data_IF_853741735659
#
_entry.id   IF_853741735659
#
_cell.length_a   1.000
_cell.length_b   1.000
_cell.length_c   1.000
_cell.angle_alpha   90.00
_cell.angle_beta   90.00
_cell.angle_gamma   90.00
#
_symmetry.space_group_name_H-M   'P 1'
#
loop_
_entity.id
_entity.type
_entity.pdbx_description
1 polymer ?
#
# COMPACT_ATOMS: atom_id res chain seq x y z
N UNK A 1 -68.16 -22.63 12.44
CA UNK A 1 -66.94 -22.94 13.29
C UNK A 1 -65.90 -22.39 13.26
N UNK A 2 -64.88 -21.81 13.61
CA UNK A 2 -63.54 -20.80 13.59
C UNK A 2 -62.42 -22.09 14.25
N UNK A 3 -61.75 -22.94 13.06
CA UNK A 3 -60.81 -23.67 13.97
C UNK A 3 -59.12 -22.81 13.88
N UNK A 4 -59.10 -21.99 15.14
CA UNK A 4 -57.87 -21.18 15.51
C UNK A 4 -56.79 -22.39 15.41
N UNK A 5 -55.86 -21.66 14.31
CA UNK A 5 -54.70 -22.64 14.36
C UNK A 5 -53.80 -22.11 16.06
N UNK A 6 -53.11 -22.73 16.53
CA UNK A 6 -51.89 -22.26 17.30
C UNK A 6 -50.95 -22.15 16.65
N UNK A 7 -50.21 -21.18 17.08
CA UNK A 7 -48.80 -20.99 16.71
C UNK A 7 -47.88 -21.88 17.24
N UNK A 8 -46.87 -22.62 16.50
CA UNK A 8 -46.08 -23.60 16.29
C UNK A 8 -45.00 -22.31 17.14
N UNK A 9 -44.40 -22.85 18.66
CA UNK A 9 -43.36 -22.09 19.15
C UNK A 9 -42.03 -22.88 18.69
N UNK A 10 -41.12 -21.73 18.28
CA UNK A 10 -39.55 -21.86 17.85
C UNK A 10 -38.98 -22.85 16.76
N UNK A 11 -39.11 -21.50 15.41
CA UNK A 11 -38.28 -21.93 14.46
C UNK A 11 -37.30 -20.72 13.83
N UNK A 12 -38.00 -19.25 14.97
CA UNK A 12 -37.32 -18.24 14.51
C UNK A 12 -35.98 -17.97 15.49
N UNK A 13 -35.98 -18.68 16.57
CA UNK A 13 -34.60 -18.42 17.35
C UNK A 13 -33.68 -19.30 16.61
N UNK A 14 -33.71 -20.51 16.09
CA UNK A 14 -32.15 -21.08 15.01
C UNK A 14 -32.07 -20.53 14.16
N UNK A 15 -32.85 -20.05 13.36
CA UNK A 15 -32.26 -18.67 11.66
C UNK A 15 -31.89 -17.92 12.42
N UNK A 16 -32.27 -17.34 13.46
CA UNK A 16 -31.22 -15.89 13.92
C UNK A 16 -30.10 -16.23 14.92
N UNK A 17 -29.59 -17.70 15.32
CA UNK A 17 -28.30 -18.20 15.74
C UNK A 17 -27.29 -18.18 14.58
N UNK A 18 -28.06 -18.74 13.21
CA UNK A 18 -27.00 -19.03 12.14
C UNK A 18 -26.73 -17.94 11.21
N UNK A 19 -26.99 -16.35 11.60
CA UNK A 19 -26.80 -15.65 10.61
C UNK A 19 -25.94 -14.66 11.47
N UNK A 20 -24.98 -14.51 12.33
CA UNK A 20 -24.36 -13.90 12.74
C UNK A 20 -23.07 -14.24 14.05
N UNK A 21 -22.79 -15.87 13.49
CA UNK A 21 -21.04 -15.87 13.94
C UNK A 21 -20.39 -15.22 12.98
N UNK A 22 -19.92 -13.68 13.31
CA UNK A 22 -18.76 -13.06 13.15
C UNK A 22 -17.83 -13.71 13.36
N UNK A 23 -16.92 -14.34 12.47
CA UNK A 23 -15.88 -15.22 13.26
C UNK A 23 -14.98 -13.83 13.46
N UNK A 24 -14.90 -13.74 14.75
CA UNK A 24 -13.73 -12.28 15.60
C UNK A 24 -12.61 -13.15 15.51
N UNK A 25 -11.88 -12.53 14.35
CA UNK A 25 -10.49 -12.70 14.19
C UNK A 25 -9.44 -12.95 15.47
N UNK A 26 -8.87 -13.75 15.87
CA UNK A 26 -8.18 -13.94 17.63
C UNK A 26 -7.26 -12.73 16.65
N UNK A 27 -6.91 -12.03 17.84
CA UNK A 27 -5.78 -10.65 18.06
C UNK A 27 -4.23 -11.18 17.37
N UNK A 28 -4.34 -12.32 17.87
CA UNK A 28 -3.47 -12.74 17.64
C UNK A 28 -3.07 -12.87 15.46
N UNK A 29 -3.90 -13.79 15.08
CA UNK A 29 -3.69 -13.56 13.57
C UNK A 29 -4.15 -12.38 12.97
N UNK A 30 -4.92 -11.32 13.72
CA UNK A 30 -4.88 -9.58 13.25
C UNK A 30 -3.72 -8.93 13.02
N UNK A 31 -2.60 -9.30 13.85
CA UNK A 31 -1.26 -8.26 14.25
C UNK A 31 -0.78 -8.71 13.13
N UNK A 32 -0.36 -9.74 12.48
CA UNK A 32 0.59 -9.66 11.15
C UNK A 32 -0.27 -8.90 9.78
N UNK A 33 -1.19 -9.20 9.76
CA UNK A 33 -1.89 -7.87 8.62
C UNK A 33 -1.60 -6.73 9.12
N UNK A 34 -2.29 -6.33 10.55
CA UNK A 34 -2.40 -5.13 11.03
C UNK A 34 -0.55 -4.87 10.50
N UNK A 35 0.62 -4.95 10.99
CA UNK A 35 1.55 -4.57 11.20
C UNK A 35 2.08 -4.33 9.74
N UNK A 36 1.86 -5.33 8.52
CA UNK A 36 2.23 -4.91 7.24
C UNK A 36 1.93 -4.28 6.70
N UNK A 37 0.45 -4.04 6.94
CA UNK A 37 -0.69 -2.88 5.98
C UNK A 37 -0.04 -1.85 6.76
N UNK A 38 0.12 -1.34 8.08
CA UNK A 38 1.06 -0.42 8.87
C UNK A 38 2.24 0.09 8.08
N UNK A 39 3.01 -1.07 7.55
CA UNK A 39 4.52 -1.28 7.92
C UNK A 39 4.45 -0.73 5.75
N UNK A 40 3.92 -0.91 5.12
CA UNK A 40 3.75 -0.68 3.72
C UNK A 40 3.30 0.31 3.63
N UNK A 41 2.02 1.26 4.10
CA UNK A 41 1.83 2.27 3.86
C UNK A 41 2.51 3.38 4.28
N UNK A 42 3.65 3.09 5.05
CA UNK A 42 4.35 4.17 5.90
C UNK A 42 5.12 4.14 5.31
N UNK A 43 5.54 3.34 4.78
CA UNK A 43 6.69 3.29 3.64
C UNK A 43 6.87 3.73 2.46
N UNK A 44 5.25 3.25 2.02
CA UNK A 44 4.52 3.68 0.62
C UNK A 44 4.69 5.56 0.37
N UNK A 45 4.14 5.84 1.65
CA UNK A 45 4.39 7.84 1.86
C UNK A 45 5.10 8.46 2.48
N UNK A 46 6.30 7.42 2.86
CA UNK A 46 7.63 8.23 3.49
C UNK A 46 8.59 8.35 1.98
N UNK A 47 8.47 7.49 1.12
CA UNK A 47 9.58 7.34 -0.11
C UNK A 47 9.13 8.70 -1.06
N UNK A 48 7.68 8.96 -1.14
CA UNK A 48 7.31 10.71 -1.74
C UNK A 48 8.28 11.69 -1.55
N UNK A 49 8.46 12.12 -0.55
CA UNK A 49 9.27 13.09 0.19
C UNK A 49 10.56 12.61 0.19
N UNK A 50 11.21 11.52 0.63
CA UNK A 50 12.84 11.24 0.10
C UNK A 50 12.64 11.50 -1.14
N UNK A 51 11.95 10.99 -1.94
CA UNK A 51 12.72 10.94 -3.49
C UNK A 51 12.72 12.56 -4.13
N UNK A 52 11.78 13.05 -3.47
CA UNK A 52 11.46 14.66 -4.28
C UNK A 52 12.49 15.31 -3.08
N UNK A 53 12.92 14.61 -2.48
CA UNK A 53 14.23 16.18 -1.87
C UNK A 53 15.49 15.69 -2.44
N UNK A 54 15.16 14.42 -3.11
CA UNK A 54 16.65 13.33 -3.81
C UNK A 54 16.80 14.14 -5.03
N UNK A 55 15.57 14.31 -5.69
CA UNK A 55 15.95 14.68 -7.03
C UNK A 55 15.14 16.16 -7.10
N UNK A 56 15.38 17.11 -5.92
CA UNK A 56 15.40 18.86 -5.93
C UNK A 56 16.36 19.49 -6.40
N UNK A 57 17.65 19.08 -5.65
CA UNK A 57 19.30 19.65 -6.45
C UNK A 57 19.15 19.61 -7.99
N UNK A 58 19.03 18.77 -9.17
CA UNK A 58 18.85 18.36 -10.16
C UNK A 58 17.85 18.56 -11.22
N UNK A 59 16.49 18.41 -10.64
CA UNK A 59 15.45 19.17 -11.45
C UNK A 59 14.81 20.87 -10.99
N UNK A 60 15.22 20.95 -10.00
CA UNK A 60 14.52 22.61 -8.89
C UNK A 60 13.44 22.19 -8.62
N UNK A 61 12.93 22.85 -7.41
CA UNK A 61 11.59 23.45 -6.93
C UNK A 61 10.61 23.50 -7.98
N UNK A 62 10.57 23.44 -9.19
CA UNK A 62 9.04 24.02 -10.19
C UNK A 62 8.02 23.33 -9.58
N UNK A 63 6.68 24.05 -10.10
CA UNK A 63 5.83 23.09 -9.81
C UNK A 63 5.58 21.88 -10.89
N UNK A 64 5.91 22.39 -12.10
CA UNK A 64 6.37 21.06 -12.78
C UNK A 64 6.86 19.73 -12.89
N UNK A 65 7.55 19.98 -12.24
CA UNK A 65 8.88 18.90 -11.58
C UNK A 65 7.67 18.25 -10.09
N UNK A 66 7.42 19.18 -9.39
CA UNK A 66 6.18 18.38 -8.04
C UNK A 66 4.82 17.66 -8.81
N UNK A 67 4.52 18.29 -9.96
CA UNK A 67 2.89 17.81 -10.22
C UNK A 67 3.63 16.79 -11.53
N UNK A 68 4.31 16.62 -11.95
CA UNK A 68 5.08 15.37 -12.67
C UNK A 68 5.53 13.55 -11.65
N UNK A 69 5.77 14.57 -10.65
CA UNK A 69 6.25 13.08 -9.38
C UNK A 69 4.81 12.92 -8.79
N UNK A 70 3.74 13.51 -8.51
CA UNK A 70 2.48 13.21 -8.06
C UNK A 70 1.66 12.14 -8.97
N UNK A 71 1.89 12.83 -10.50
CA UNK A 71 1.20 12.33 -11.47
C UNK A 71 1.68 10.69 -11.17
N UNK A 72 3.00 10.22 -11.36
CA UNK A 72 3.98 9.66 -11.34
C UNK A 72 3.49 8.26 -10.07
N UNK A 73 3.49 8.83 -9.21
CA UNK A 73 3.02 7.83 -7.41
C UNK A 73 1.49 7.63 -7.73
N UNK A 74 0.50 8.99 -8.49
CA UNK A 74 -0.90 8.40 -7.93
C UNK A 74 -1.28 7.32 -9.32
N UNK A 75 -0.47 7.49 -10.31
CA UNK A 75 -0.28 6.69 -11.47
C UNK A 75 -0.30 4.84 -11.05
N UNK A 76 1.33 5.11 -10.55
CA UNK A 76 1.69 3.43 -9.96
C UNK A 76 0.76 2.91 -8.77
N UNK A 77 0.54 4.22 -8.18
CA UNK A 77 -0.86 3.19 -7.46
C UNK A 77 -1.87 2.96 -7.16
N UNK A 78 -2.87 3.67 -8.45
CA UNK A 78 -3.86 3.63 -9.18
C UNK A 78 -3.51 2.05 -9.95
N UNK A 79 -2.33 1.78 -11.00
CA UNK A 79 -2.00 0.23 -10.93
C UNK A 79 -2.02 -0.85 -9.92
N UNK A 80 -1.28 -0.18 -8.92
CA UNK A 80 -1.21 -1.66 -7.66
C UNK A 80 -2.45 -2.05 -7.42
N UNK A 81 -3.55 -0.98 -7.27
CA UNK A 81 -4.71 -1.63 -6.88
C UNK A 81 -5.31 -1.68 -8.13
N UNK A 82 -5.27 -1.73 -9.16
CA UNK A 82 -6.12 -2.38 -10.35
C UNK A 82 -5.38 -3.53 -10.42
N UNK A 83 -3.98 -3.88 -10.24
CA UNK A 83 -3.59 -5.38 -10.37
C UNK A 83 -3.90 -6.03 -9.03
N UNK A 84 -4.31 -5.75 -7.57
CA UNK A 84 -4.75 -6.68 -6.79
C UNK A 84 -6.36 -6.52 -6.88
N UNK A 85 -6.85 -6.13 -7.50
CA UNK A 85 -8.29 -6.30 -7.97
C UNK A 85 -8.04 -7.44 -8.99
N UNK A 86 -7.77 -7.17 -10.52
CA UNK A 86 -7.77 -8.41 -11.26
C UNK A 86 -7.07 -9.90 -10.77
N UNK A 87 -5.81 -9.40 -9.93
CA UNK A 87 -5.16 -10.58 -9.05
C UNK A 87 -6.54 -11.70 -8.16
N UNK A 88 -7.36 -10.99 -7.55
CA UNK A 88 -8.22 -11.70 -7.02
C UNK A 88 -8.95 -12.90 -8.04
N UNK A 89 -8.67 -12.81 -9.30
CA UNK A 89 -9.40 -13.86 -10.15
C UNK A 89 -8.37 -15.03 -10.43
N UNK A 90 -7.50 -14.86 -10.17
CA UNK A 90 -6.28 -15.81 -10.56
C UNK A 90 -6.40 -17.06 -9.16
N UNK A 91 -6.95 -17.19 -8.02
CA UNK A 91 -7.29 -17.81 -6.71
C UNK A 91 -6.14 -17.63 -6.00
N UNK A 92 -6.45 -17.55 -4.72
CA UNK A 92 -5.62 -17.06 -3.56
C UNK A 92 -4.12 -17.70 -3.45
N UNK A 93 -3.69 -19.16 -4.02
CA UNK A 93 -2.47 -18.94 -4.02
C UNK A 93 -1.81 -18.85 -5.24
N UNK A 94 -2.08 -18.56 -6.25
CA UNK A 94 -1.59 -18.55 -7.40
C UNK A 94 -1.09 -16.73 -7.54
N UNK A 95 -2.17 -16.12 -6.60
CA UNK A 95 -2.28 -14.42 -6.33
C UNK A 95 -0.71 -14.53 -5.28
N UNK A 96 -0.65 -15.40 -4.34
CA UNK A 96 0.12 -15.10 -3.10
C UNK A 96 1.61 -15.61 -4.10
N UNK A 97 1.88 -16.24 -4.81
CA UNK A 97 3.37 -16.76 -5.42
C UNK A 97 3.61 -15.49 -6.83
N UNK A 98 3.02 -14.93 -7.44
CA UNK A 98 3.11 -14.25 -7.83
C UNK A 98 3.13 -12.95 -7.25
N UNK A 99 2.92 -12.30 -6.33
CA UNK A 99 3.19 -10.96 -5.42
C UNK A 99 4.63 -11.46 -4.75
N UNK A 100 5.04 -13.07 -4.11
CA UNK A 100 5.68 -13.20 -3.40
C UNK A 100 7.43 -12.87 -4.70
N UNK A 101 6.91 -13.58 -5.78
CA UNK A 101 7.93 -13.72 -6.70
C UNK A 101 8.26 -12.05 -7.63
N UNK A 102 7.34 -11.00 -7.62
CA UNK A 102 7.70 -9.89 -7.97
C UNK A 102 8.84 -9.28 -6.34
N UNK A 103 7.88 -9.30 -5.04
CA UNK A 103 8.54 -8.81 -4.16
C UNK A 103 10.10 -9.35 -4.27
N UNK A 104 10.42 -10.47 -4.02
CA UNK A 104 11.46 -11.07 -4.27
C UNK A 104 12.31 -10.46 -5.63
N UNK A 105 12.04 -10.06 -7.00
CA UNK A 105 12.65 -9.34 -8.06
C UNK A 105 12.37 -7.67 -7.41
N UNK A 106 11.94 -6.90 -6.97
CA UNK A 106 11.66 -5.81 -6.08
C UNK A 106 13.01 -5.49 -5.24
N UNK A 107 13.68 -6.39 -4.36
CA UNK A 107 14.92 -6.46 -3.83
C UNK A 107 16.26 -6.14 -4.48
N UNK A 108 16.03 -6.91 -5.97
CA UNK A 108 17.18 -6.23 -6.64
C UNK A 108 16.98 -5.16 -7.69
N UNK A 109 15.78 -4.44 -7.22
CA UNK A 109 16.09 -3.07 -7.67
C UNK A 109 16.36 -2.02 -6.35
N UNK A 110 17.05 -2.26 -4.96
CA UNK A 110 17.36 -1.64 -4.10
C UNK A 110 18.94 -2.01 -4.43
N UNK A 111 19.18 -0.62 -4.39
CA UNK A 111 19.43 0.41 -3.69
C UNK A 111 18.46 1.51 -4.64
N UNK A 112 17.18 2.42 -3.58
CA UNK A 112 16.41 3.03 -4.29
C UNK A 112 17.41 4.45 -4.64
N UNK A 113 18.41 4.92 -3.96
CA UNK A 113 19.33 6.15 -4.24
C UNK A 113 19.32 5.78 -5.76
N UNK A 114 18.81 7.30 -6.65
CA UNK A 114 19.68 7.36 -7.95
C UNK A 114 20.72 7.41 -7.93
N UNK A 115 21.72 6.68 -9.06
CA UNK A 115 22.94 7.01 -9.44
C UNK A 115 23.22 8.46 -9.92
N UNK A 116 24.79 8.76 -9.75
CA UNK A 116 24.82 10.71 -10.24
C UNK A 116 24.48 10.23 -12.07
N UNK A 117 24.45 9.54 -12.57
CA UNK A 117 24.23 9.44 -14.10
C UNK A 117 22.96 9.30 -14.24
N UNK A 118 21.87 9.88 -13.07
CA UNK A 118 20.78 9.83 -14.03
C UNK A 118 20.60 12.07 -13.89
N UNK A 119 21.39 12.61 -13.59
CA UNK A 119 21.50 13.91 -13.47
C UNK A 119 21.65 14.44 -14.65
N UNK A 120 20.61 15.28 -15.26
CA UNK A 120 20.57 15.95 -16.49
C UNK A 120 21.50 16.79 -16.86
N UNK A 121 22.09 16.33 -18.62
CA UNK A 121 23.12 16.78 -18.84
C UNK A 121 22.90 17.57 -19.74
N UNK A 122 21.69 18.52 -19.68
CA UNK A 122 21.25 20.00 -20.09
C UNK A 122 20.26 19.72 -21.48
N UNK A 123 19.98 18.55 -22.51
CA UNK A 123 19.61 18.76 -23.49
C UNK A 123 18.59 17.38 -23.37
N UNK A 124 17.90 17.27 -22.38
CA UNK A 124 16.66 15.82 -22.66
C UNK A 124 15.62 17.12 -21.66
N UNK A 125 14.69 15.98 -22.34
CA UNK A 125 13.31 16.84 -21.45
C UNK A 125 12.95 16.61 -19.87
N UNK A 126 12.60 17.64 -19.07
CA UNK A 126 12.89 17.20 -17.55
C UNK A 126 12.04 16.18 -17.04
N UNK A 127 10.70 16.49 -17.36
CA UNK A 127 9.93 15.52 -17.18
C UNK A 127 9.24 14.09 -17.62
N UNK A 128 10.20 13.65 -18.66
CA UNK A 128 10.46 12.66 -19.24
C UNK A 128 11.74 11.86 -18.79
N UNK A 129 12.44 12.71 -17.70
CA UNK A 129 13.96 12.28 -17.07
C UNK A 129 13.03 11.96 -15.69
N UNK A 130 12.43 12.47 -15.87
CA UNK A 130 12.20 12.24 -13.95
C UNK A 130 10.74 11.03 -13.55
N UNK A 131 10.08 10.92 -15.10
CA UNK A 131 9.40 9.55 -15.01
C UNK A 131 10.14 8.11 -15.12
N UNK A 132 11.45 8.43 -16.30
CA UNK A 132 12.28 7.23 -16.01
C UNK A 132 13.46 6.85 -14.86
N UNK A 133 13.40 8.05 -14.43
CA UNK A 133 14.40 7.70 -13.20
C UNK A 133 13.67 7.11 -12.35
N UNK A 134 12.29 7.43 -12.02
CA UNK A 134 11.21 6.93 -11.18
C UNK A 134 10.69 5.82 -11.22
N UNK A 135 10.44 5.50 -12.77
CA UNK A 135 10.27 4.27 -12.63
C UNK A 135 11.69 3.08 -12.85
N UNK A 136 12.86 3.71 -13.30
CA UNK A 136 14.10 2.73 -12.63
C UNK A 136 14.79 2.50 -11.55
N UNK A 137 13.83 3.37 -10.79
CA UNK A 137 14.42 3.25 -9.26
C UNK A 137 13.57 2.77 -8.08
N UNK A 138 12.29 3.50 -8.25
CA UNK A 138 11.48 3.33 -7.66
C UNK A 138 10.20 2.37 -7.44
N UNK A 139 9.71 2.53 -9.18
CA UNK A 139 8.71 2.18 -10.17
C UNK A 139 8.16 0.39 -9.19
N UNK A 140 8.73 -0.42 -9.44
CA UNK A 140 8.40 -1.60 -8.92
C UNK A 140 8.73 -1.56 -7.96
N UNK A 141 9.54 -0.97 -6.24
CA UNK A 141 9.36 -1.59 -4.88
C UNK A 141 7.94 -0.74 -4.79
N UNK A 142 7.65 0.64 -5.27
CA UNK A 142 6.35 1.57 -4.83
C UNK A 142 5.28 0.80 -5.24
N UNK A 143 5.07 0.31 -6.40
CA UNK A 143 4.43 -0.52 -7.14
C UNK A 143 3.56 -2.03 -6.02
N UNK A 144 4.68 -2.51 -5.69
CA UNK A 144 3.96 -3.61 -4.71
C UNK A 144 3.73 -3.14 -3.44
N UNK A 145 4.69 -2.13 -2.50
CA UNK A 145 3.98 -1.63 -1.74
C UNK A 145 2.23 -1.09 -1.73
N UNK A 146 2.20 -0.38 -3.32
CA UNK A 146 0.57 -0.02 -3.11
C UNK A 146 -0.55 -1.32 -2.93
N UNK A 147 0.18 -2.08 -3.72
CA UNK A 147 -0.68 -3.78 -4.10
C UNK A 147 -1.12 -4.06 -2.40
N UNK A 148 -0.11 -4.21 -1.41
CA UNK A 148 -0.05 -5.00 -0.23
C UNK A 148 -0.99 -4.68 1.06
N UNK A 149 -1.94 -3.31 0.61
CA UNK A 149 -2.98 -2.90 1.84
C UNK A 149 -4.05 -3.82 1.33
N UNK A 150 -4.43 -3.56 -0.21
CA UNK A 150 -6.10 -3.83 -0.61
C UNK A 150 -5.69 -5.56 -0.86
N UNK A 151 -4.74 -5.77 -1.29
CA UNK A 151 -4.21 -7.91 -1.23
C UNK A 151 -4.50 -7.93 0.35
N UNK A 152 -3.88 -7.61 1.15
CA UNK A 152 -4.12 -8.15 2.76
C UNK A 152 -5.44 -8.07 3.38
N UNK A 153 -5.98 -6.93 2.66
CA UNK A 153 -7.54 -6.05 3.34
C UNK A 153 -8.18 -7.63 2.78
N UNK A 154 -8.10 -7.89 1.37
CA UNK A 154 -8.92 -8.98 0.67
C UNK A 154 -9.13 -10.47 0.92
N UNK A 155 -7.79 -10.35 1.12
CA UNK A 155 -7.24 -11.64 1.78
C UNK A 155 -8.04 -12.12 3.76
N UNK A 156 -7.82 -11.13 4.59
CA UNK A 156 -8.35 -11.20 5.81
C UNK A 156 -9.56 -10.94 5.70
N UNK A 157 -10.63 -10.31 4.45
CA UNK A 157 -12.21 -10.78 4.36
C UNK A 157 -12.87 -11.88 4.34
N UNK A 158 -11.79 -12.64 3.41
CA UNK A 158 -12.08 -13.84 3.14
C UNK A 158 -11.51 -14.92 3.95
N UNK A 159 -11.15 -14.39 4.59
CA UNK A 159 -10.63 -15.75 5.40
C UNK A 159 -11.72 -15.73 7.30
N UNK A 160 -11.86 -14.60 7.26
CA UNK A 160 -12.75 -14.12 8.33
C UNK A 160 -14.03 -13.69 8.45
N UNK A 161 -14.41 -13.38 7.42
CA UNK A 161 -15.65 -12.98 6.77
C UNK A 161 -16.42 -11.92 8.16
N UNK A 162 -15.25 -10.71 8.15
CA UNK A 162 -15.21 -10.00 9.34
C UNK A 162 -15.47 -8.27 8.85
N UNK A 163 -16.47 -7.65 9.68
CA UNK A 163 -16.30 -6.12 9.71
C UNK A 163 -15.56 -5.13 9.86
N UNK A 164 -14.08 -6.01 10.17
CA UNK A 164 -13.21 -5.41 10.37
C UNK A 164 -12.30 -4.45 9.33
N UNK A 165 -12.59 -4.52 8.00
CA UNK A 165 -11.71 -4.15 6.90
C UNK A 165 -11.54 -2.43 7.23
N UNK A 166 -12.75 -1.26 7.92
CA UNK A 166 -12.51 -0.20 8.25
C UNK A 166 -11.38 0.01 9.28
N UNK A 167 -11.28 -0.86 9.93
CA UNK A 167 -10.02 -0.56 11.50
C UNK A 167 -8.83 -1.02 10.05
N UNK A 168 -8.55 -1.68 9.57
CA UNK A 168 -7.30 -1.44 8.83
C UNK A 168 -7.24 -0.71 8.27
N UNK A 169 -7.94 0.00 6.94
CA UNK A 169 -7.93 1.18 6.38
C UNK A 169 -7.53 2.05 7.40
N UNK A 170 -8.45 2.43 8.13
CA UNK A 170 -8.06 3.59 9.13
C UNK A 170 -6.45 3.26 9.88
N UNK A 171 -6.11 2.32 10.04
CA UNK A 171 -4.56 1.90 10.01
C UNK A 171 -3.86 2.26 9.09
N UNK A 172 -3.98 2.31 7.81
CA UNK A 172 -3.31 2.51 6.51
C UNK A 172 -2.89 3.81 6.68
N UNK A 173 -4.14 4.79 6.74
CA UNK A 173 -4.34 6.00 6.44
C UNK A 173 -3.44 6.77 7.55
N UNK A 174 -3.62 6.24 9.06
CA UNK A 174 -2.85 6.95 10.02
C UNK A 174 -1.16 6.82 9.77
N UNK A 175 -0.59 5.78 9.26
CA UNK A 175 0.24 5.07 9.16
C UNK A 175 1.28 6.27 8.19
N UNK A 176 0.05 6.33 6.63
CA UNK A 176 0.27 7.29 5.70
C UNK A 176 0.18 8.51 6.04
N UNK A 177 -0.51 9.17 7.88
CA UNK A 177 -0.47 10.31 8.00
C UNK A 177 1.41 10.57 9.11
N UNK A 178 1.51 9.56 10.07
CA UNK A 178 2.41 10.17 9.72
C UNK A 178 3.52 9.76 9.45
N UNK A 179 3.84 9.19 8.34
CA UNK A 179 4.81 9.25 7.52
C UNK A 179 5.05 10.74 6.48
N UNK A 180 3.71 11.29 6.44
CA UNK A 180 3.87 12.40 5.92
C UNK A 180 4.09 13.47 6.89
N UNK A 181 3.90 13.43 7.82
CA UNK A 181 4.15 14.32 8.92
C UNK A 181 5.47 14.50 9.02
N UNK A 182 5.74 13.05 10.25
CA UNK A 182 6.93 12.55 10.58
C UNK A 182 8.34 13.08 9.76
N UNK A 183 8.27 12.57 8.58
CA UNK A 183 9.50 13.57 7.33
C UNK A 183 9.82 14.75 7.34
N UNK A 184 9.09 15.55 7.65
CA UNK A 184 9.81 17.36 7.68
C UNK A 184 10.07 17.31 9.31
N UNK A 185 9.44 16.63 10.42
CA UNK A 185 9.20 17.11 11.91
C UNK A 185 10.62 16.40 12.16
N UNK A 186 10.88 15.15 11.44
CA UNK A 186 11.11 13.96 12.63
C UNK A 186 12.95 13.51 11.58
N UNK A 187 12.45 13.19 10.73
CA UNK A 187 13.27 11.82 9.97
C UNK A 187 14.52 13.26 8.96
N UNK A 188 14.13 14.16 8.56
CA UNK A 188 14.78 15.29 7.81
C UNK A 188 15.55 16.04 8.74
N UNK A 189 15.46 16.48 9.55
CA UNK A 189 16.14 17.01 10.69
C UNK A 189 17.31 15.48 11.48
N UNK A 190 17.17 14.68 11.51
CA UNK A 190 17.47 13.65 12.27
C UNK A 190 18.20 12.79 10.85
N UNK A 191 18.32 12.76 9.99
CA UNK A 191 19.23 11.72 9.39
C UNK A 191 19.38 12.58 7.79
N UNK A 192 19.87 11.87 7.46
CA UNK A 192 20.79 12.17 5.94
C UNK A 192 19.89 11.40 5.16
N UNK A 193 20.02 11.84 3.54
CA UNK A 193 19.39 11.37 2.51
C UNK A 193 20.18 9.85 2.48
N UNK A 194 20.69 9.85 2.49
CA UNK A 194 21.70 8.32 1.97
C UNK A 194 21.25 7.22 3.34
N UNK A 195 21.16 7.90 4.98
CA UNK A 195 20.73 7.02 5.66
C UNK A 195 18.99 7.04 5.34
N UNK A 196 18.22 7.89 5.08
CA UNK A 196 16.34 7.49 5.05
C UNK A 196 16.61 7.18 3.49
N UNK A 197 17.49 6.61 2.76
CA UNK A 197 17.35 5.35 1.16
C UNK A 197 18.02 4.12 2.11
N UNK A 198 18.42 3.91 2.50
CA UNK A 198 19.37 2.86 3.20
C UNK A 198 18.67 2.46 3.96
N UNK A 199 17.56 2.91 4.74
CA UNK A 199 16.42 2.62 6.20
C UNK A 199 14.93 2.01 5.33
N UNK A 200 15.30 2.93 4.29
CA UNK A 200 14.14 2.61 3.89
C UNK A 200 13.82 1.25 2.83
N UNK A 201 15.36 0.87 2.26
CA UNK A 201 15.38 -0.16 1.66
C UNK A 201 15.82 -1.38 2.20
#
# INVERSE_FOLDING_TARGET
MRHQDYPQPGRDGQDAQIRTEVIRAPLVATLPYAATIFLSSFLLFLVQPIIAKQILPWFGGSAGVWTTCLVFFQSVLLAGYAYADWTTRLGSRRQAYVHVALLAASLATLPIIAASGWKPQGNEEPMLRILLLLGATIGLPYFLLSTTTPLLQAWYWRRFESAVPYRLFALSNFASLLALLGFPLFFEPAFDLKQLGSAWS
#
